data_IF_662319924050
#
_entry.id   IF_662319924050
#
_cell.length_a   1.000
_cell.length_b   1.000
_cell.length_c   1.000
_cell.angle_alpha   90.00
_cell.angle_beta   90.00
_cell.angle_gamma   90.00
#
_symmetry.space_group_name_H-M   'P 1'
#
loop_
_entity.id
_entity.type
_entity.pdbx_description
1 polymer ?
#
# COMPACT_ATOMS: atom_id res chain seq x y z
N UNK A 1 -10.00 -17.95 -17.58
CA UNK A 1 -9.20 -19.48 -17.67
C UNK A 1 -8.66 -19.85 -16.11
N UNK A 2 -8.86 -19.28 -15.30
CA UNK A 2 -8.17 -19.38 -13.71
C UNK A 2 -9.34 -19.36 -13.05
N UNK A 3 -10.67 -19.46 -13.42
CA UNK A 3 -12.07 -19.60 -12.64
C UNK A 3 -12.34 -18.28 -12.10
N UNK A 4 -11.78 -17.01 -12.66
CA UNK A 4 -12.64 -15.53 -12.02
C UNK A 4 -13.94 -15.79 -12.74
N UNK A 5 -14.56 -15.04 -12.44
CA UNK A 5 -16.01 -14.79 -12.25
C UNK A 5 -15.99 -13.24 -12.69
N UNK A 6 -16.54 -12.74 -14.09
CA UNK A 6 -16.77 -11.11 -13.93
C UNK A 6 -18.14 -10.97 -14.50
N UNK A 7 -18.51 -9.98 -13.03
CA UNK A 7 -19.74 -9.73 -12.54
C UNK A 7 -20.37 -8.73 -13.12
N UNK A 8 -19.18 -7.73 -14.01
CA UNK A 8 -19.77 -6.37 -14.91
C UNK A 8 -18.16 -6.07 -15.55
N UNK A 9 -18.65 -5.74 -17.28
CA UNK A 9 -17.79 -5.18 -17.83
C UNK A 9 -17.09 -6.20 -18.58
N UNK A 10 -15.93 -6.03 -18.38
CA UNK A 10 -15.23 -7.19 -19.06
C UNK A 10 -14.40 -6.93 -20.57
N UNK A 11 -15.07 -5.55 -21.43
CA UNK A 11 -14.74 -5.75 -22.34
C UNK A 11 -14.33 -4.01 -22.73
N UNK A 12 -14.31 -3.55 -24.45
CA UNK A 12 -14.05 -2.29 -24.57
C UNK A 12 -15.56 -1.32 -25.09
N UNK A 13 -15.61 -0.53 -24.64
CA UNK A 13 -17.35 0.46 -24.72
C UNK A 13 -16.70 0.30 -26.88
N UNK A 14 -18.45 -0.48 -27.28
CA UNK A 14 -18.22 -0.27 -28.66
C UNK A 14 -18.29 1.07 -29.25
N UNK A 15 -18.88 2.27 -28.11
CA UNK A 15 -18.75 3.43 -29.32
C UNK A 15 -17.25 4.30 -28.97
N UNK A 16 -16.31 3.51 -28.43
CA UNK A 16 -15.11 3.86 -28.22
C UNK A 16 -13.81 3.27 -28.96
N UNK A 17 -13.96 2.40 -30.06
CA UNK A 17 -13.51 1.10 -30.34
C UNK A 17 -11.96 1.26 -31.06
N UNK A 18 -11.88 3.28 -31.36
CA UNK A 18 -10.57 4.18 -31.72
C UNK A 18 -9.58 4.23 -30.85
N UNK A 19 -10.06 4.17 -29.16
CA UNK A 19 -9.34 4.45 -28.12
C UNK A 19 -8.89 3.33 -27.30
N UNK A 20 -7.93 3.65 -26.25
CA UNK A 20 -7.66 2.88 -24.95
C UNK A 20 -8.94 2.22 -24.22
N UNK A 21 -10.13 2.35 -24.56
CA UNK A 21 -11.06 1.99 -23.17
C UNK A 21 -10.94 1.38 -23.06
N UNK A 22 -11.92 0.93 -21.52
CA UNK A 22 -11.96 -0.48 -21.41
C UNK A 22 -13.05 -0.10 -19.96
N UNK A 23 -14.29 -0.91 -19.97
CA UNK A 23 -15.53 -0.93 -18.71
C UNK A 23 -14.94 -1.06 -17.67
N UNK A 24 -15.31 -0.47 -16.87
CA UNK A 24 -15.48 -0.50 -15.27
C UNK A 24 -15.59 -2.27 -15.62
N UNK A 25 -14.55 -3.16 -14.45
CA UNK A 25 -14.85 -4.22 -14.63
C UNK A 25 -15.02 -5.05 -13.36
N UNK A 26 -15.46 -5.85 -12.53
CA UNK A 26 -15.63 -6.76 -11.43
C UNK A 26 -15.73 -7.69 -11.53
N UNK A 27 -14.67 -8.57 -11.25
CA UNK A 27 -14.27 -10.01 -11.41
C UNK A 27 -14.39 -10.51 -9.92
N UNK A 28 -14.74 -11.61 -9.43
CA UNK A 28 -15.37 -12.14 -8.20
C UNK A 28 -14.04 -13.66 -8.92
N UNK A 29 -13.09 -13.81 -8.10
CA UNK A 29 -12.64 -14.57 -7.90
C UNK A 29 -12.27 -15.56 -7.43
N UNK A 30 -12.49 -17.13 -7.25
CA UNK A 30 -12.69 -17.71 -6.19
C UNK A 30 -11.36 -18.10 -5.08
N UNK A 31 -10.36 -17.46 -5.26
CA UNK A 31 -9.40 -17.15 -4.52
C UNK A 31 -8.26 -16.29 -5.04
N UNK A 32 -7.15 -15.87 -4.24
CA UNK A 32 -6.25 -14.56 -4.62
C UNK A 32 -5.23 -15.17 -5.83
N UNK A 33 -5.01 -16.38 -6.05
CA UNK A 33 -4.62 -16.94 -7.18
C UNK A 33 -4.29 -16.90 -8.21
N UNK A 34 -5.61 -15.97 -8.53
CA UNK A 34 -6.03 -15.61 -9.96
C UNK A 34 -5.19 -14.27 -10.30
N UNK A 35 -4.54 -14.23 -11.66
CA UNK A 35 -3.61 -13.38 -11.65
C UNK A 35 -4.46 -12.08 -11.76
N UNK A 36 -5.66 -11.29 -12.23
CA UNK A 36 -6.96 -10.11 -11.85
C UNK A 36 -6.22 -9.73 -10.00
N UNK A 37 -6.47 -10.48 -9.46
CA UNK A 37 -6.12 -10.69 -7.60
C UNK A 37 -4.44 -10.40 -7.55
N UNK A 38 -3.34 -10.52 -8.11
CA UNK A 38 -2.16 -11.30 -7.77
C UNK A 38 -1.25 -9.89 -8.37
N UNK A 39 -1.77 -9.10 -9.50
CA UNK A 39 -1.10 -8.54 -10.77
C UNK A 39 -1.58 -6.98 -10.97
N UNK A 40 -1.10 -6.10 -10.26
CA UNK A 40 -1.35 -4.38 -10.29
C UNK A 40 -2.06 -4.26 -12.21
N UNK A 41 -3.32 -4.54 -12.01
CA UNK A 41 -3.81 -3.59 -13.89
C UNK A 41 -3.72 -2.89 -14.11
N UNK A 42 -3.45 -1.46 -13.41
CA UNK A 42 -3.48 -0.13 -13.73
C UNK A 42 -4.85 0.26 -14.66
N UNK A 43 -5.86 -0.31 -14.29
CA UNK A 43 -7.12 0.35 -14.68
C UNK A 43 -8.21 -0.30 -14.10
N UNK A 44 -9.62 0.15 -14.91
CA UNK A 44 -10.60 -0.31 -14.14
C UNK A 44 -10.99 -1.29 -13.62
N UNK A 45 -10.25 -2.14 -13.50
CA UNK A 45 -10.62 -3.49 -12.95
C UNK A 45 -10.35 -3.78 -11.02
N UNK A 46 -11.22 -4.33 -10.70
CA UNK A 46 -11.75 -4.67 -9.17
C UNK A 46 -12.15 -6.39 -9.01
N UNK A 47 -11.37 -6.62 -8.54
CA UNK A 47 -11.29 -8.33 -8.45
C UNK A 47 -11.43 -8.39 -6.91
N UNK A 48 -12.40 -9.42 -6.29
CA UNK A 48 -12.86 -9.43 -5.56
C UNK A 48 -12.59 -10.94 -4.90
N UNK A 49 -12.33 -11.14 -3.36
CA UNK A 49 -11.77 -12.49 -3.19
C UNK A 49 -12.77 -12.43 -1.56
N UNK A 50 -13.48 -13.63 -1.44
CA UNK A 50 -14.27 -13.99 -0.71
C UNK A 50 -13.37 -14.32 0.83
N UNK A 51 -14.03 -14.00 1.85
CA UNK A 51 -13.35 -14.66 3.38
C UNK A 51 -13.98 -14.96 3.65
N UNK A 52 -13.67 -16.08 5.48
CA UNK A 52 -14.68 -16.00 6.07
C UNK A 52 -14.76 -15.68 7.71
N UNK A 53 -12.75 -15.51 7.78
CA UNK A 53 -12.57 -14.66 9.30
C UNK A 53 -11.48 -13.61 9.02
N UNK A 54 -11.30 -12.83 9.80
CA UNK A 54 -10.76 -11.79 9.89
C UNK A 54 -9.56 -12.14 10.14
N UNK A 55 -8.70 -13.30 10.55
CA UNK A 55 -7.60 -13.99 9.89
C UNK A 55 -7.32 -13.91 8.94
N UNK A 56 -7.62 -14.68 7.93
CA UNK A 56 -8.09 -15.36 6.62
C UNK A 56 -7.80 -13.63 5.77
N UNK A 57 -8.79 -12.79 6.06
CA UNK A 57 -9.23 -11.30 5.01
C UNK A 57 -7.92 -10.89 5.57
N UNK A 58 -6.77 -10.61 6.45
CA UNK A 58 -5.30 -10.19 6.64
C UNK A 58 -4.49 -10.75 5.77
N UNK A 59 -4.38 -11.80 6.17
CA UNK A 59 -3.93 -12.94 5.41
C UNK A 59 -3.58 -12.85 3.58
N UNK A 60 -5.08 -12.77 3.15
CA UNK A 60 -5.17 -12.45 1.88
C UNK A 60 -4.96 -11.35 1.29
N UNK A 61 -4.81 -10.05 2.27
CA UNK A 61 -4.44 -9.01 1.83
C UNK A 61 -3.43 -8.68 1.89
N UNK A 62 -2.69 -9.22 2.85
CA UNK A 62 -0.95 -9.28 3.06
C UNK A 62 0.06 -9.98 1.98
N UNK A 63 -0.61 -11.03 1.52
CA UNK A 63 0.08 -12.12 0.78
C UNK A 63 -0.27 -11.20 -1.08
N UNK A 64 1.28 -10.19 -0.79
CA UNK A 64 0.59 -9.05 -2.15
C UNK A 64 1.87 -8.71 -2.38
N UNK A 65 2.70 -8.31 -3.27
CA UNK A 65 3.54 -7.94 -3.39
C UNK A 65 3.87 -6.43 -3.18
N UNK A 66 2.57 -5.90 -3.07
CA UNK A 66 2.62 -4.25 -3.02
C UNK A 66 1.87 -4.04 -1.82
N UNK A 67 2.09 -2.52 -1.05
CA UNK A 67 1.49 -2.26 0.04
C UNK A 67 1.91 -0.53 -0.21
N UNK A 68 1.22 0.04 -0.92
CA UNK A 68 1.00 1.14 -0.97
C UNK A 68 -0.09 1.81 0.03
N UNK A 69 -1.79 1.44 -0.30
CA UNK A 69 -2.50 1.72 0.10
C UNK A 69 -3.67 0.50 0.71
N UNK A 70 -4.07 0.60 1.40
CA UNK A 70 -5.07 -0.08 2.28
C UNK A 70 -6.20 0.13 2.70
N UNK A 71 -7.19 -0.72 3.20
CA UNK A 71 -8.71 -0.14 3.33
C UNK A 71 -9.04 -1.26 4.68
N UNK A 72 -9.65 -1.15 5.57
CA UNK A 72 -11.14 -1.65 6.72
C UNK A 72 -12.37 -0.64 6.67
N UNK A 73 -13.44 -1.56 6.17
CA UNK A 73 -14.52 -1.06 6.57
C UNK A 73 -15.48 -2.04 7.70
N UNK A 74 -15.33 -1.82 8.51
CA UNK A 74 -17.15 -2.06 9.73
C UNK A 74 -17.00 -1.16 10.49
N UNK A 75 -18.29 -1.57 11.26
CA UNK A 75 -19.32 -0.64 12.40
C UNK A 75 -19.04 -1.14 13.48
N UNK A 76 -17.93 -2.03 13.68
CA UNK A 76 -16.87 -2.12 15.05
C UNK A 76 -15.39 -1.76 14.57
N UNK A 77 -15.66 -0.54 15.56
CA UNK A 77 -14.20 0.25 15.47
C UNK A 77 -12.82 -0.44 15.94
N UNK A 78 -13.00 -1.50 16.75
CA UNK A 78 -12.04 -2.34 17.47
C UNK A 78 -11.92 -3.49 16.39
N UNK A 79 -12.51 -3.57 15.69
CA UNK A 79 -12.21 -4.42 14.38
C UNK A 79 -11.40 -3.59 13.56
N UNK A 80 -11.18 -2.14 13.30
CA UNK A 80 -11.17 -1.49 12.57
C UNK A 80 -9.60 -1.22 12.85
N UNK A 81 -9.43 -0.94 14.35
CA UNK A 81 -8.09 -1.09 14.61
C UNK A 81 -7.04 -1.83 14.94
N UNK A 82 -7.80 -3.10 14.86
CA UNK A 82 -6.77 -4.43 14.53
C UNK A 82 -6.46 -4.70 13.83
N UNK A 83 -7.56 -4.83 12.43
CA UNK A 83 -7.29 -5.30 11.27
C UNK A 83 -6.34 -3.98 10.64
N UNK A 84 -6.09 -2.89 10.91
CA UNK A 84 -5.58 -1.82 9.84
C UNK A 84 -3.76 -1.68 10.58
N UNK A 85 -3.79 -2.28 11.50
CA UNK A 85 -2.72 -2.09 12.56
C UNK A 85 -1.81 -4.09 11.50
N UNK A 86 -2.76 -4.53 11.34
CA UNK A 86 -2.18 -6.53 10.97
C UNK A 86 -1.98 -5.84 9.47
N UNK A 87 -2.45 -4.87 8.88
CA UNK A 87 -1.98 -4.64 6.78
C UNK A 87 -0.90 -4.13 6.80
N UNK A 88 -0.42 -4.51 5.89
CA UNK A 88 1.25 -4.43 5.78
C UNK A 88 1.51 -3.43 4.17
N UNK A 89 0.56 -2.17 4.52
CA UNK A 89 0.73 -0.97 3.83
C UNK A 89 0.98 0.27 3.82
N UNK A 90 1.81 1.14 3.41
CA UNK A 90 1.79 2.61 4.05
C UNK A 90 0.79 3.32 4.51
N UNK A 91 0.11 3.41 4.00
CA UNK A 91 -1.42 4.07 4.15
C UNK A 91 -2.62 2.94 4.55
N UNK A 92 -3.07 2.91 5.53
CA UNK A 92 -4.32 2.18 6.15
C UNK A 92 -5.84 3.64 6.29
N UNK A 93 -6.65 3.12 5.44
CA UNK A 93 -7.78 3.39 5.80
C UNK A 93 -8.66 2.98 6.41
N UNK A 94 -9.52 3.68 7.30
CA UNK A 94 -10.54 3.32 8.88
C UNK A 94 -12.05 3.65 8.08
N UNK A 95 -12.74 3.43 7.61
CA UNK A 95 -14.21 3.80 7.21
C UNK A 95 -14.06 4.79 6.43
N UNK A 96 -13.35 5.13 5.43
CA UNK A 96 -12.73 6.27 4.54
C UNK A 96 -12.34 5.42 3.11
N UNK A 97 -12.25 6.38 2.44
CA UNK A 97 -11.24 6.43 1.17
C UNK A 97 -10.97 7.70 0.40
N UNK A 98 -9.32 7.26 0.03
CA UNK A 98 -8.48 8.80 -0.46
C UNK A 98 -8.89 9.67 0.15
N UNK A 99 -8.37 9.79 1.91
CA UNK A 99 -8.33 10.84 2.43
C UNK A 99 -6.71 11.39 2.34
N UNK A 100 -6.40 12.09 2.02
CA UNK A 100 -5.09 12.70 2.22
C UNK A 100 -4.38 13.70 2.46
N UNK A 101 -3.42 14.24 3.17
CA UNK A 101 -3.41 15.33 3.98
C UNK A 101 -1.74 15.57 3.73
N UNK A 102 -1.17 16.85 3.40
CA UNK A 102 -0.11 17.24 3.41
C UNK A 102 0.72 17.00 4.63
N UNK A 103 0.15 17.05 6.07
CA UNK A 103 0.86 16.82 6.98
C UNK A 103 0.80 15.09 7.99
N UNK A 104 0.52 14.39 6.23
CA UNK A 104 0.61 13.19 6.97
C UNK A 104 1.42 12.29 5.98
N UNK A 105 2.85 11.77 5.96
CA UNK A 105 3.73 10.88 5.34
C UNK A 105 2.57 9.91 4.21
N UNK A 106 2.98 10.32 3.22
CA UNK A 106 2.34 9.38 1.88
C UNK A 106 3.90 8.43 1.29
N UNK A 107 3.29 7.35 1.16
CA UNK A 107 4.31 6.51 0.78
C UNK A 107 3.94 4.84 0.34
N UNK A 108 4.61 3.94 -0.05
CA UNK A 108 4.03 2.66 0.48
C UNK A 108 5.10 1.88 0.77
N UNK A 109 4.87 0.48 1.01
CA UNK A 109 6.03 -0.66 1.98
C UNK A 109 6.10 -2.09 0.24
N UNK A 110 7.03 -2.58 0.25
CA UNK A 110 7.37 -3.95 -0.67
C UNK A 110 7.54 -3.23 -1.88
N UNK A 111 6.92 -3.64 -2.90
CA UNK A 111 7.45 -3.09 -4.25
C UNK A 111 7.05 -2.29 -4.41
N UNK A 112 5.91 -1.25 -3.57
CA UNK A 112 5.33 0.03 -3.85
C UNK A 112 6.06 1.32 -3.53
N UNK A 113 7.31 0.58 -3.24
CA UNK A 113 8.26 1.67 -2.78
C UNK A 113 8.64 2.05 -1.56
N UNK A 114 10.22 2.83 -1.40
CA UNK A 114 10.81 2.59 0.68
C UNK A 114 10.45 4.18 0.59
N UNK A 115 10.31 5.46 -0.42
CA UNK A 115 10.31 6.72 -0.27
C UNK A 115 8.82 6.86 0.67
N UNK A 116 8.96 8.49 0.97
CA UNK A 116 7.86 9.08 1.94
C UNK A 116 8.10 10.73 0.87
N UNK A 117 6.54 10.81 0.55
CA UNK A 117 6.38 12.25 0.59
C UNK A 117 5.14 13.22 1.07
N UNK A 118 5.01 14.29 1.32
CA UNK A 118 4.11 14.86 2.41
C UNK A 118 5.15 14.79 4.26
N UNK A 119 4.09 15.48 5.09
CA UNK A 119 4.78 15.54 6.34
C UNK A 119 6.03 16.03 6.60
N UNK A 120 6.20 15.01 7.84
CA UNK A 120 7.59 15.38 7.89
C UNK A 120 8.87 14.60 7.12
N UNK A 121 8.71 13.80 7.17
CA UNK A 121 9.60 12.94 6.16
C UNK A 121 9.78 13.20 5.11
N UNK A 122 8.90 14.27 4.05
CA UNK A 122 9.79 15.11 3.06
C UNK A 122 10.17 16.19 3.08
N UNK A 123 10.09 16.51 4.39
CA UNK A 123 11.21 17.83 4.88
C UNK A 123 12.51 16.78 5.19
N UNK A 124 12.69 15.95 5.64
CA UNK A 124 13.80 15.32 5.94
C UNK A 124 14.61 14.08 4.81
N UNK A 125 13.91 14.29 3.72
CA UNK A 125 14.34 13.78 2.70
C UNK A 125 14.77 14.48 1.93
N UNK A 126 14.57 16.17 2.11
CA UNK A 126 15.01 16.67 1.31
C UNK A 126 16.47 18.09 1.79
N UNK A 127 17.10 17.39 3.05
CA UNK A 127 17.96 17.75 3.50
C UNK A 127 18.97 17.24 3.50
N UNK A 128 20.42 17.97 3.30
CA UNK A 128 21.72 17.14 4.11
C UNK A 128 21.83 17.41 5.43
N UNK A 129 22.60 15.84 5.75
CA UNK A 129 22.48 15.55 7.36
C UNK A 129 24.43 16.24 7.64
N UNK A 130 24.36 16.94 8.11
CA UNK A 130 26.30 17.29 8.73
C UNK A 130 26.19 16.94 9.93
N UNK A 131 27.43 15.93 10.46
CA UNK A 131 27.61 15.88 11.57
C UNK A 131 29.34 16.60 12.15
N UNK A 132 29.20 17.46 13.22
CA UNK A 132 30.08 17.58 13.58
C UNK A 132 31.00 17.86 15.34
N UNK A 133 31.42 16.46 15.23
CA UNK A 133 32.24 16.57 16.33
C UNK A 133 33.19 17.30 16.75
N UNK A 134 32.71 17.72 18.07
CA UNK A 134 34.16 18.82 19.11
C UNK A 134 34.65 18.43 19.49
N UNK A 135 35.95 18.37 20.37
CA UNK A 135 36.86 17.89 21.49
C UNK A 135 36.98 18.93 21.92
N UNK A 136 37.00 19.20 23.06
CA UNK A 136 37.53 20.60 23.99
C UNK A 136 38.50 19.93 25.04
N UNK A 137 38.54 18.03 24.85
CA UNK A 137 40.18 17.71 25.23
C UNK A 137 41.53 18.19 24.82
N UNK A 138 42.35 18.87 25.48
CA UNK A 138 44.07 18.57 25.21
C UNK A 138 44.51 17.17 24.99
N UNK A 139 43.60 16.13 25.18
CA UNK A 139 44.47 14.65 25.34
C UNK A 139 43.64 14.27 23.97
N UNK A 140 44.90 13.93 23.27
CA UNK A 140 44.25 13.27 21.76
C UNK A 140 43.96 11.92 22.13
N UNK A 141 42.70 11.54 22.13
CA UNK A 141 42.49 10.08 22.30
C UNK A 141 42.77 8.80 20.96
N UNK A 142 43.15 8.02 21.24
CA UNK A 142 43.24 7.25 20.35
C UNK A 142 42.35 7.02 19.09
N UNK A 143 42.46 7.01 18.08
CA UNK A 143 41.22 7.37 17.28
C UNK A 143 41.16 5.33 17.35
N UNK A 144 41.71 4.56 16.99
CA UNK A 144 41.82 2.92 16.75
C UNK A 144 41.04 1.94 18.13
N UNK A 145 40.89 2.66 19.62
CA UNK A 145 40.53 2.33 20.77
C UNK A 145 38.56 2.61 20.54
N UNK A 146 38.35 1.48 20.52
CA UNK A 146 36.86 1.33 20.33
C UNK A 146 36.45 1.29 21.89
N UNK A 147 35.64 2.54 22.14
CA UNK A 147 35.30 1.75 23.97
C UNK A 147 33.78 1.47 23.58
#
# INVERSE_FOLDING_TARGET
KQGGKVLCGGERPKELSDGCYFLPTVIECPDRNVDTAKIELFGPVLSVVKFKTEEEAIQIANDNDYGLSSGVFSEDVERCDRVSRSLEAGICFKNCYRFISYAASFGGRKQSGYGRESGYDAISAMQIKKTIWTSNSRVTEDPFKIR
#
